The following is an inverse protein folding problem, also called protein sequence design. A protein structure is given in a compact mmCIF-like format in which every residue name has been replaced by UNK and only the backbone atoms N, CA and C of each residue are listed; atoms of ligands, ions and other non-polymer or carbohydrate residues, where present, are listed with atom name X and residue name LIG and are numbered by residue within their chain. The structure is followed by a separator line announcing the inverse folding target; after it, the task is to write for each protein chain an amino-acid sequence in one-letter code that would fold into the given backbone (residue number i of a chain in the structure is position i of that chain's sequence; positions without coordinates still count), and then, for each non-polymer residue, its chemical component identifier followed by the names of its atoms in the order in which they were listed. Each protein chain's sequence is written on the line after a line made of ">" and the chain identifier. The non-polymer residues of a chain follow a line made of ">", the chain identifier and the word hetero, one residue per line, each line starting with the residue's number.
data_IF_281514735049
#
_entry.id   IF_281514735049
#
_cell.length_a   1.000
_cell.length_b   1.000
_cell.length_c   1.000
_cell.angle_alpha   90.00
_cell.angle_beta   90.00
_cell.angle_gamma   90.00
#
_symmetry.space_group_name_H-M   'P 1'
#
loop_
_entity.id
_entity.type
_entity.pdbx_description
1 polymer ?
#
# COMPACT_ATOMS: atom_id res chain seq x y z
N UNK A 1 -25.95 -9.18 25.40
CA UNK A 1 -26.23 -8.03 23.48
C UNK A 1 -25.72 -6.86 24.04
N UNK A 2 -25.84 -6.13 24.70
CA UNK A 2 -25.40 -4.50 24.47
C UNK A 2 -23.83 -4.41 23.79
N UNK A 3 -23.62 -5.00 24.47
CA UNK A 3 -22.00 -5.06 24.23
C UNK A 3 -21.26 -5.34 22.46
N UNK A 4 -21.67 -6.85 22.34
CA UNK A 4 -22.13 -7.35 20.86
C UNK A 4 -22.94 -5.91 19.88
N UNK A 5 -23.75 -4.99 19.97
CA UNK A 5 -24.22 -4.15 19.42
C UNK A 5 -23.48 -3.05 19.70
N UNK A 6 -22.40 -2.98 20.59
CA UNK A 6 -21.40 -1.91 20.45
C UNK A 6 -20.67 -1.85 19.52
N UNK A 7 -19.97 -3.33 19.68
CA UNK A 7 -18.88 -3.66 19.09
C UNK A 7 -19.22 -3.50 17.50
N UNK A 8 -20.37 -3.95 17.23
CA UNK A 8 -20.56 -4.01 15.50
C UNK A 8 -20.57 -2.41 15.14
N UNK A 9 -21.33 -1.82 15.99
CA UNK A 9 -21.38 -0.29 15.58
C UNK A 9 -19.79 0.59 15.55
N UNK A 10 -19.20 -0.27 16.38
CA UNK A 10 -17.36 0.40 16.67
C UNK A 10 -16.66 0.29 15.47
N UNK A 11 -17.65 -1.13 14.48
CA UNK A 11 -17.15 -1.50 13.26
C UNK A 11 -17.45 -0.92 12.21
N UNK A 12 -18.66 -0.51 12.11
CA UNK A 12 -18.96 -0.13 11.18
C UNK A 12 -18.88 1.70 11.02
N UNK A 13 -19.08 2.00 12.27
CA UNK A 13 -18.22 3.55 12.12
C UNK A 13 -16.86 3.90 11.48
N UNK A 14 -15.89 2.93 12.41
CA UNK A 14 -14.40 3.03 11.68
C UNK A 14 -13.96 2.77 10.23
N UNK A 15 -15.11 1.47 9.70
CA UNK A 15 -15.42 1.35 8.39
C UNK A 15 -15.99 2.47 7.69
N UNK A 16 -16.60 3.28 8.07
CA UNK A 16 -17.25 4.38 7.44
C UNK A 16 -16.73 5.92 7.70
N UNK A 17 -15.28 6.08 8.65
CA UNK A 17 -15.22 7.18 8.97
C UNK A 17 -13.61 6.94 7.91
N UNK A 18 -13.18 5.54 7.45
CA UNK A 18 -12.31 5.29 6.20
C UNK A 18 -12.75 5.86 5.10
N UNK A 19 -13.84 5.18 4.55
CA UNK A 19 -14.46 5.38 3.63
C UNK A 19 -14.42 7.12 3.52
N UNK A 20 -14.48 7.85 4.37
CA UNK A 20 -14.64 9.24 4.31
C UNK A 20 -13.51 10.03 3.88
N UNK A 21 -12.30 9.45 4.84
CA UNK A 21 -11.03 10.08 4.81
C UNK A 21 -10.06 9.36 3.90
N UNK A 22 -10.18 8.13 3.33
CA UNK A 22 -9.29 6.96 2.83
C UNK A 22 -9.85 6.43 1.62
N UNK A 23 -9.33 5.98 0.72
CA UNK A 23 -9.77 4.63 -0.65
C UNK A 23 -10.83 3.62 0.28
N UNK A 24 -11.70 3.38 -0.68
CA UNK A 24 -12.03 2.51 -0.37
C UNK A 24 -11.47 0.97 -0.27
N UNK A 25 -11.34 -0.27 0.50
CA UNK A 25 -10.62 -1.66 0.58
C UNK A 25 -11.05 -1.89 -0.86
N UNK A 26 -10.08 -1.99 -1.69
CA UNK A 26 -9.92 -2.59 -3.47
C UNK A 26 -8.52 -3.59 -2.93
N UNK A 27 -8.30 -4.86 -3.05
CA UNK A 27 -7.81 -5.73 -3.05
C UNK A 27 -6.73 -5.71 -4.52
N UNK A 28 -5.61 -5.47 -4.48
CA UNK A 28 -4.89 -5.49 -5.68
C UNK A 28 -4.58 -7.43 -6.42
N UNK A 29 -5.29 -7.25 -7.94
CA UNK A 29 -4.99 -8.89 -8.09
C UNK A 29 -3.57 -8.96 -7.91
N UNK A 30 -3.22 -10.75 -7.48
CA UNK A 30 -1.73 -11.36 -7.80
C UNK A 30 -1.48 -11.14 -8.86
N UNK A 31 -1.71 -11.18 -10.61
CA UNK A 31 -1.04 -10.50 -11.32
C UNK A 31 -0.54 -8.95 -11.05
N UNK A 32 -1.50 -8.61 -10.63
CA UNK A 32 -1.07 -6.61 -10.76
C UNK A 32 0.01 -6.22 -9.77
N UNK A 33 0.04 -6.96 -8.35
CA UNK A 33 1.61 -7.46 -7.68
C UNK A 33 2.71 -8.10 -8.07
N UNK A 34 2.33 -8.95 -8.98
CA UNK A 34 3.38 -9.27 -9.59
C UNK A 34 4.63 -8.51 -10.30
N UNK A 35 3.33 -8.21 -11.35
CA UNK A 35 3.69 -7.08 -12.58
C UNK A 35 4.78 -5.67 -11.52
N UNK A 36 4.11 -5.31 -10.55
CA UNK A 36 4.25 -4.25 -9.76
C UNK A 36 5.94 -4.61 -9.67
N UNK A 37 5.91 -5.71 -8.61
CA UNK A 37 7.55 -6.06 -8.39
C UNK A 37 8.63 -6.71 -9.61
N UNK A 38 7.90 -7.20 -10.64
CA UNK A 38 8.69 -7.45 -12.10
C UNK A 38 9.33 -5.76 -12.40
N UNK A 39 8.23 -4.69 -11.68
CA UNK A 39 8.53 -3.26 -13.03
C UNK A 39 9.53 -2.58 -11.92
N UNK A 40 9.50 -2.85 -10.27
CA UNK A 40 9.98 -1.97 -9.65
C UNK A 40 11.44 -2.59 -9.45
N UNK A 41 11.73 -3.56 -9.76
CA UNK A 41 13.12 -4.58 -9.76
C UNK A 41 14.22 -4.68 -8.77
N UNK A 42 13.54 -4.74 -7.56
CA UNK A 42 14.11 -4.28 -6.30
C UNK A 42 14.72 -5.78 -6.32
N UNK A 43 15.88 -5.19 -5.83
CA UNK A 43 17.04 -7.09 -5.14
C UNK A 43 16.28 -7.47 -3.95
N UNK A 44 16.74 -8.68 -3.69
CA UNK A 44 16.66 -9.39 -2.19
C UNK A 44 17.51 -8.25 -1.24
N UNK A 45 16.62 -7.99 -0.22
CA UNK A 45 17.44 -7.22 1.16
C UNK A 45 17.10 -5.91 0.77
N UNK A 46 16.38 -5.29 -0.37
CA UNK A 46 15.77 -3.90 -0.33
C UNK A 46 14.65 -3.83 0.34
N UNK A 47 13.90 -2.38 -0.01
CA UNK A 47 12.83 -2.06 0.95
C UNK A 47 11.88 -1.43 0.32
N UNK A 48 10.75 -2.15 0.32
CA UNK A 48 9.00 -1.92 -0.66
C UNK A 48 8.52 -1.04 0.39
N UNK A 49 8.02 0.37 0.39
CA UNK A 49 6.99 0.88 0.77
C UNK A 49 5.66 0.70 0.25
N UNK A 50 4.67 0.10 0.79
CA UNK A 50 3.34 -0.03 0.35
C UNK A 50 2.33 1.14 1.10
N UNK A 51 1.68 1.68 0.41
CA UNK A 51 0.91 2.84 0.71
C UNK A 51 -0.49 2.30 0.70
N UNK A 52 -1.58 2.41 1.68
CA UNK A 52 -2.50 1.35 1.71
C UNK A 52 -2.29 0.07 1.29
N UNK A 53 -1.54 -0.65 2.26
CA UNK A 53 -1.40 -2.06 2.55
C UNK A 53 -2.56 -3.15 2.73
N UNK A 54 -4.01 -2.84 3.02
CA UNK A 54 -5.09 -3.55 3.08
C UNK A 54 -4.68 -4.44 4.19
N UNK A 55 -5.07 -5.65 3.46
CA UNK A 55 -4.91 -7.13 4.12
C UNK A 55 -3.66 -7.63 4.02
N UNK A 56 -2.40 -7.05 3.34
CA UNK A 56 -1.39 -7.41 3.44
C UNK A 56 -0.78 -8.08 2.43
N UNK A 57 -1.57 -8.60 1.54
CA UNK A 57 -1.22 -10.01 0.35
C UNK A 57 0.05 -9.35 -0.83
N UNK A 58 0.02 -7.95 -0.69
CA UNK A 58 1.23 -7.79 -1.16
C UNK A 58 2.70 -7.95 -0.76
N UNK A 59 2.15 -7.24 0.45
CA UNK A 59 3.22 -7.42 1.64
C UNK A 59 3.60 -9.10 1.67
N UNK A 60 2.79 -9.97 1.95
CA UNK A 60 3.45 -11.30 1.69
C UNK A 60 4.15 -11.52 0.25
N UNK A 61 3.74 -11.58 -0.75
CA UNK A 61 4.36 -11.56 -1.88
C UNK A 61 5.77 -10.81 -1.89
N UNK A 62 6.10 -9.70 -1.57
CA UNK A 62 7.40 -9.06 -1.76
C UNK A 62 8.04 -9.74 -0.54
N UNK A 63 7.72 -10.11 0.80
CA UNK A 63 8.63 -10.92 1.28
C UNK A 63 8.62 -12.12 1.06
N UNK A 64 8.47 -12.76 0.48
CA UNK A 64 8.58 -13.93 -0.85
C UNK A 64 9.55 -13.60 -1.69
N UNK A 65 9.85 -12.81 -2.49
CA UNK A 65 10.47 -12.09 -3.05
C UNK A 65 12.00 -11.72 -2.18
N UNK A 66 12.15 -11.99 -0.48
CA UNK A 66 13.13 -11.37 -0.61
C UNK A 66 13.63 -9.86 -0.11
N UNK A 67 11.94 -9.28 -0.34
CA UNK A 67 12.22 -7.62 0.51
C UNK A 67 11.94 -7.51 1.49
N UNK A 68 12.14 -6.37 2.07
CA UNK A 68 11.92 -6.12 3.60
C UNK A 68 10.68 -5.71 3.11
N UNK A 69 9.69 -5.17 3.81
CA UNK A 69 8.59 -4.55 3.27
C UNK A 69 7.80 -3.83 4.57
N UNK A 70 7.32 -2.36 4.45
CA UNK A 70 6.52 -1.85 5.21
C UNK A 70 5.37 -1.46 4.69
N UNK A 71 4.30 -1.60 5.09
CA UNK A 71 2.89 -1.22 5.10
C UNK A 71 2.42 -0.72 5.45
N UNK A 72 1.66 0.72 5.28
CA UNK A 72 1.02 1.93 5.83
C UNK A 72 -0.65 1.40 5.63
N UNK A 73 -1.47 1.44 6.28
CA UNK A 73 -3.02 0.92 6.36
C UNK A 73 -3.49 2.16 7.47
N UNK A 74 -4.64 2.53 7.05
CA UNK A 74 -5.29 3.07 7.62
C UNK A 74 -6.17 2.68 8.49
N UNK A 75 -6.99 1.53 7.83
CA UNK A 75 -7.94 0.83 8.77
C UNK A 75 -7.78 -0.09 9.66
N UNK A 76 -8.01 0.38 11.44
CA UNK A 76 -7.25 -0.56 11.93
C UNK A 76 -7.77 -2.14 12.24
N UNK A 77 -8.89 -2.69 11.26
CA UNK A 77 -8.90 -3.74 11.70
C UNK A 77 -8.41 -4.74 10.67
N UNK A 78 -7.36 -3.78 9.32
CA UNK A 78 -7.18 -4.36 7.91
C UNK A 78 -5.70 -4.66 8.40
N UNK A 79 -5.01 -3.93 9.45
CA UNK A 79 -4.15 -3.82 9.81
C UNK A 79 -3.90 -4.78 10.50
N UNK A 80 -4.64 -5.21 11.47
CA UNK A 80 -4.51 -6.83 12.81
C UNK A 80 -4.55 -8.12 11.55
N UNK A 81 -5.69 -8.03 10.69
CA UNK A 81 -5.67 -8.59 9.24
C UNK A 81 -3.78 -8.91 8.68
N UNK A 82 -3.48 -7.75 7.95
CA UNK A 82 -2.28 -7.88 7.51
C UNK A 82 -1.11 -8.09 9.00
N UNK A 83 -1.42 -8.19 9.85
CA UNK A 83 -0.13 -8.53 10.82
C UNK A 83 -0.36 -10.00 11.07
N UNK A 84 -1.97 -10.54 10.88
CA UNK A 84 -1.40 -11.97 11.32
C UNK A 84 -0.74 -12.88 9.95
N UNK A 85 -1.39 -12.48 8.80
CA UNK A 85 -1.54 -13.03 7.07
C UNK A 85 0.33 -13.07 7.28
N UNK A 86 0.89 -11.54 7.60
CA UNK A 86 2.45 -11.46 7.29
C UNK A 86 3.63 -12.18 8.58
N UNK A 87 2.48 -13.04 9.60
CA UNK A 87 2.87 -13.18 10.94
C UNK A 87 4.79 -14.05 10.41
N UNK A 88 4.72 -15.07 9.66
CA UNK A 88 5.76 -15.93 9.35
C UNK A 88 6.93 -14.93 9.03
N UNK A 89 6.86 -13.58 8.16
CA UNK A 89 7.37 -13.11 7.69
C UNK A 89 8.04 -11.60 8.67
N UNK A 90 7.63 -11.73 10.17
CA UNK A 90 7.36 -10.55 11.09
C UNK A 90 8.77 -10.03 10.67
N UNK A 91 10.06 -10.66 10.64
CA UNK A 91 11.58 -10.06 10.66
C UNK A 91 11.43 -9.26 9.37
N UNK A 92 10.83 -9.52 8.18
CA UNK A 92 11.00 -8.39 6.74
C UNK A 92 10.31 -7.63 6.70
N UNK A 93 8.92 -7.66 7.18
CA UNK A 93 7.46 -7.46 7.01
C UNK A 93 7.36 -5.94 8.57
N UNK A 94 6.99 -5.11 8.61
CA UNK A 94 6.40 -4.20 9.41
C UNK A 94 5.19 -3.50 8.56
N UNK A 95 4.01 -3.75 9.42
CA UNK A 95 3.08 -3.09 9.34
C UNK A 95 2.27 -1.74 10.39
N UNK A 96 2.26 -0.35 9.93
CA UNK A 96 2.37 0.78 10.75
C UNK A 96 1.07 1.06 10.39
N UNK A 97 0.22 1.38 11.13
CA UNK A 97 -1.27 2.03 11.28
C UNK A 97 -0.74 2.98 11.40
N UNK A 98 -1.39 3.71 10.11
CA UNK A 98 -2.00 5.16 10.09
C UNK A 98 -2.43 5.45 9.04
N UNK A 99 -2.63 7.58 8.98
CA UNK A 99 -2.42 7.95 7.49
C UNK A 99 -1.26 7.85 6.82
N UNK A 100 -1.42 8.02 5.62
CA UNK A 100 -0.33 7.77 4.94
C UNK A 100 0.07 9.06 4.42
N UNK A 101 -0.66 9.64 4.46
CA UNK A 101 -0.84 11.15 4.24
C UNK A 101 0.18 12.02 5.30
N UNK A 102 -0.19 11.29 6.97
CA UNK A 102 0.88 12.21 7.77
C UNK A 102 1.65 11.41 8.59
N UNK A 103 1.68 10.48 8.43
CA UNK A 103 2.82 9.06 8.84
C UNK A 103 4.08 10.08 8.14
N UNK A 104 4.95 9.78 8.59
CA UNK A 104 6.88 10.27 8.07
C UNK A 104 6.89 8.78 7.36
N UNK A 105 6.95 8.48 5.71
CA UNK A 105 7.58 7.42 5.47
C UNK A 105 8.50 7.54 5.65
N UNK A 106 8.84 6.00 5.94
CA UNK A 106 10.09 5.32 6.40
C UNK A 106 11.18 5.39 4.67
N UNK A 107 12.74 5.44 5.13
CA UNK A 107 12.96 4.76 3.92
C UNK A 107 12.88 3.68 2.99
N UNK A 108 12.69 4.02 1.97
CA UNK A 108 12.76 2.70 0.97
C UNK A 108 13.27 3.03 -0.19
N UNK A 109 13.48 1.74 -1.04
CA UNK A 109 13.96 1.47 -2.49
C UNK A 109 12.68 1.78 -3.65
N UNK A 110 11.80 1.55 -3.52
CA UNK A 110 10.67 1.31 -4.12
C UNK A 110 9.37 1.52 -3.54
N UNK A 111 8.29 2.33 -4.23
CA UNK A 111 6.71 2.43 -3.65
C UNK A 111 6.00 2.07 -4.49
N UNK A 112 5.29 0.98 -3.63
CA UNK A 112 3.58 0.58 -4.72
C UNK A 112 2.62 1.30 -3.80
N UNK A 113 1.82 1.28 -4.62
CA UNK A 113 0.56 1.86 -4.38
C UNK A 113 -0.80 0.84 -5.02
N UNK A 114 -1.99 1.42 -5.07
CA UNK A 114 -2.93 1.27 -5.29
C UNK A 114 -4.31 2.27 -4.88
N UNK A 115 -4.35 3.70 -5.22
CA UNK A 115 -5.32 4.58 -5.06
C UNK A 115 -5.73 4.89 -5.81
N UNK A 116 -7.20 5.72 -5.58
CA UNK A 116 -7.80 6.44 -6.35
C UNK A 116 -7.25 7.38 -7.00
N UNK A 117 -8.02 7.68 -8.24
CA UNK A 117 -7.64 8.58 -9.23
C UNK A 117 -7.42 10.37 -8.69
N UNK A 118 -8.59 10.51 -7.52
CA UNK A 118 -8.19 12.12 -7.06
C UNK A 118 -7.22 12.19 -6.21
N UNK A 119 -6.56 10.98 -5.66
CA UNK A 119 -5.36 11.04 -4.57
C UNK A 119 -3.91 11.38 -5.63
N UNK A 120 -3.99 10.63 -6.89
CA UNK A 120 -2.87 10.31 -7.73
C UNK A 120 -1.99 12.37 -7.79
N UNK A 121 -2.41 13.64 -7.93
CA UNK A 121 -2.10 14.39 -7.88
C UNK A 121 -1.51 14.97 -6.35
N UNK A 122 -1.70 14.72 -5.40
CA UNK A 122 -1.11 14.44 -4.02
C UNK A 122 -0.03 13.41 -4.06
N UNK A 123 -0.09 12.49 -4.66
CA UNK A 123 0.54 11.26 -4.60
C UNK A 123 1.59 12.02 -5.24
N UNK A 124 1.66 12.14 -6.64
CA UNK A 124 2.74 13.17 -7.49
C UNK A 124 4.11 13.98 -6.76
N UNK A 125 2.79 15.03 -6.13
CA UNK A 125 3.87 15.99 -5.19
C UNK A 125 5.02 15.57 -3.70
N UNK A 126 4.03 14.30 -3.41
CA UNK A 126 5.14 14.03 -2.08
C UNK A 126 6.10 12.90 -2.76
N UNK A 127 5.72 12.47 -3.72
CA UNK A 127 7.12 11.27 -4.24
C UNK A 127 8.37 11.98 -5.20
N UNK A 128 7.75 13.50 -5.72
CA UNK A 128 8.59 14.63 -5.86
C UNK A 128 9.77 14.73 -4.86
N UNK A 129 9.03 14.65 -3.34
CA UNK A 129 10.10 15.03 -2.44
C UNK A 129 10.97 13.72 -2.23
N UNK A 130 10.28 12.56 -1.95
CA UNK A 130 10.75 11.18 -1.81
C UNK A 130 11.60 10.36 -2.82
N UNK A 131 11.32 11.28 -3.71
CA UNK A 131 12.52 10.28 -5.18
C UNK A 131 12.95 8.88 -4.99
N UNK A 132 11.76 8.21 -5.24
CA UNK A 132 11.84 6.88 -5.74
C UNK A 132 10.98 6.42 -6.44
N UNK A 133 11.35 5.37 -7.38
CA UNK A 133 10.16 4.67 -8.20
C UNK A 133 9.33 4.52 -7.45
N UNK A 134 7.86 4.73 -8.21
CA UNK A 134 6.36 4.47 -8.11
C UNK A 134 5.92 3.66 -8.87
N UNK A 135 5.62 2.63 -8.49
CA UNK A 135 4.53 1.55 -8.93
C UNK A 135 3.35 1.57 -8.60
N UNK A 136 2.47 2.38 -9.30
CA UNK A 136 0.67 2.68 -9.45
C UNK A 136 0.03 1.53 -10.13
N UNK A 137 -0.60 0.82 -9.65
CA UNK A 137 -2.35 0.10 -9.87
C UNK A 137 -3.27 0.48 -10.55
N UNK A 138 -3.93 0.71 -11.65
CA UNK A 138 -4.53 1.15 -12.46
C UNK A 138 -4.66 2.34 -12.65
N UNK A 139 -4.03 3.01 -11.89
CA UNK A 139 -4.40 5.07 -12.19
C UNK A 139 -3.19 5.61 -12.04
N UNK A 140 -2.93 6.19 -13.50
CA UNK A 140 -2.00 7.15 -14.09
C UNK A 140 -2.24 8.79 -12.94
N UNK A 141 -0.33 8.87 -12.78
CA UNK A 141 -0.43 10.43 -12.41
C UNK A 141 -0.49 10.94 -13.04
N UNK A 142 -1.34 12.04 -13.04
CA UNK A 142 -1.55 13.01 -13.83
C UNK A 142 -0.56 13.68 -14.63
N UNK A 143 -0.64 14.03 -16.08
CA UNK A 143 0.40 14.73 -16.96
C UNK A 143 2.08 14.40 -16.76
N UNK A 144 1.97 12.97 -16.24
CA UNK A 144 3.49 12.21 -15.96
C UNK A 144 3.56 10.94 -16.80
N UNK A 145 4.46 10.83 -18.01
CA UNK A 145 4.58 9.78 -18.67
C UNK A 145 4.77 8.69 -18.01
N UNK A 146 4.09 7.61 -17.63
CA UNK A 146 5.09 6.20 -17.02
C UNK A 146 6.01 6.09 -17.78
N UNK A 147 7.06 5.05 -17.04
CA UNK A 147 8.39 4.64 -17.37
C UNK A 147 8.21 3.65 -18.31
N UNK A 148 7.19 2.54 -17.86
CA UNK A 148 6.48 1.36 -18.61
C UNK A 148 5.39 1.19 -17.57
N UNK A 149 4.71 0.25 -18.42
CA UNK A 149 3.31 -0.46 -17.57
C UNK A 149 3.36 -1.86 -18.17
N UNK A 150 2.82 -2.87 -17.46
CA UNK A 150 2.81 -4.13 -17.31
C UNK A 150 1.07 -4.63 -16.54
N UNK A 151 0.18 -5.29 -16.93
CA UNK A 151 -0.83 -5.60 -16.53
C UNK A 151 -1.42 -4.74 -15.72
N UNK A 152 -1.52 -3.57 -16.16
CA UNK A 152 -2.29 -2.08 -15.61
C UNK A 152 -1.80 -1.62 -14.71
N UNK A 153 -0.75 -1.70 -14.85
CA UNK A 153 0.42 -1.42 -13.45
C UNK A 153 1.48 0.16 -14.02
N UNK A 154 1.79 1.22 -14.08
CA UNK A 154 2.90 1.96 -14.36
C UNK A 154 3.49 2.16 -13.37
N UNK A 155 4.82 1.99 -13.77
CA UNK A 155 6.02 2.88 -13.37
C UNK A 155 6.73 3.77 -13.54
N UNK A 156 6.89 4.81 -12.23
CA UNK A 156 7.38 6.13 -12.50
C UNK A 156 8.53 6.28 -12.11
N UNK A 157 9.73 7.31 -12.56
CA UNK A 157 10.87 7.37 -11.77
C UNK A 157 10.38 8.96 -11.03
N UNK A 158 11.39 9.40 -9.79
CA UNK A 158 11.28 10.68 -9.71
C UNK A 158 12.55 11.00 -8.88
#
# INVERSE_FOLDING_TARGET
>A
MPYVVAAILAVVLAFGAVLLRGAPYLPTLRPQARAALELLDLRPGQTLLELGSGDGKVLVLAAQAGLNVVGIELNPFLVIVSRVRTWRYRRQVRVVWGDMWRVQWPPADGVFTFLLDRFMPRLDTRMHAYKKPLASVAFQIPGRKARAEKSGVFLYDY
#
